data_IF_995346929242
#
_entry.id   IF_995346929242
#
_cell.length_a   1.000
_cell.length_b   1.000
_cell.length_c   1.000
_cell.angle_alpha   90.00
_cell.angle_beta   90.00
_cell.angle_gamma   90.00
#
_symmetry.space_group_name_H-M   'P 1'
#
loop_
_entity.id
_entity.type
_entity.pdbx_description
1 polymer ?
#
# COMPACT_ATOMS: atom_id res chain seq x y z
N UNK A 1 -12.78 -5.24 12.64
CA UNK A 1 -12.12 -5.21 13.68
C UNK A 1 -11.71 -6.57 14.28
N UNK A 2 -10.76 -7.04 14.07
CA UNK A 2 -10.32 -8.44 13.90
C UNK A 2 -8.74 -8.45 13.93
N UNK A 3 -8.27 -7.00 13.46
CA UNK A 3 -6.24 -7.00 13.47
C UNK A 3 -6.00 -5.96 14.53
N UNK A 4 -6.84 -6.00 15.55
CA UNK A 4 -6.28 -4.87 16.84
C UNK A 4 -5.88 -5.50 17.70
N UNK A 5 -5.70 -6.71 17.55
CA UNK A 5 -5.03 -8.23 18.82
C UNK A 5 -4.50 -8.83 18.30
N UNK A 6 -3.69 -8.60 16.85
CA UNK A 6 -2.77 -9.57 16.76
C UNK A 6 -1.57 -8.42 16.20
N UNK A 7 -0.35 -9.02 16.51
CA UNK A 7 1.07 -8.45 16.18
C UNK A 7 1.19 -8.64 13.93
N UNK A 8 0.11 -8.21 13.05
CA UNK A 8 0.39 -8.30 11.98
C UNK A 8 1.70 -8.87 11.23
N UNK A 9 3.06 -7.97 11.74
CA UNK A 9 4.18 -8.15 11.18
C UNK A 9 4.63 -9.55 11.89
N UNK A 10 4.26 -10.16 13.15
CA UNK A 10 5.08 -11.38 13.27
C UNK A 10 4.16 -12.50 13.15
N UNK A 11 3.27 -12.00 12.31
CA UNK A 11 1.99 -13.00 11.66
C UNK A 11 2.87 -13.33 10.15
N UNK A 12 3.35 -11.90 9.81
CA UNK A 12 3.74 -11.69 8.28
C UNK A 12 5.38 -12.61 8.35
N UNK A 13 5.88 -12.85 9.37
CA UNK A 13 7.43 -13.67 9.49
C UNK A 13 7.11 -14.90 9.49
N UNK A 14 5.82 -15.53 9.50
CA UNK A 14 5.85 -16.67 9.57
C UNK A 14 5.04 -17.51 8.32
N UNK A 15 4.47 -16.29 7.53
CA UNK A 15 3.31 -16.42 6.86
C UNK A 15 4.84 -16.75 4.77
N UNK A 16 4.40 -17.26 4.45
CA UNK A 16 4.72 -17.77 3.24
C UNK A 16 3.88 -16.69 1.81
N UNK A 17 3.14 -16.49 1.62
CA UNK A 17 2.25 -15.39 1.23
C UNK A 17 1.22 -14.61 2.09
N UNK A 18 0.74 -13.06 1.37
CA UNK A 18 -0.14 -12.56 2.25
C UNK A 18 -0.93 -12.37 0.66
N UNK A 19 -2.30 -12.29 1.23
CA UNK A 19 -3.52 -11.84 0.94
C UNK A 19 -4.11 -10.09 1.25
N UNK A 20 -3.69 -9.62 0.19
CA UNK A 20 -4.61 -8.65 0.67
C UNK A 20 -5.67 -7.86 -0.35
N UNK A 21 -6.56 -7.68 0.26
CA UNK A 21 -8.34 -7.30 -0.37
C UNK A 21 -9.06 -6.53 0.46
N UNK A 22 -8.49 -5.24 1.35
CA UNK A 22 -8.65 -4.96 2.37
C UNK A 22 -9.18 -3.38 1.54
N UNK A 23 -10.10 -2.52 2.22
CA UNK A 23 -10.46 -1.31 1.97
C UNK A 23 -9.91 -0.66 2.76
N UNK A 24 -8.52 -0.27 2.93
CA UNK A 24 -7.59 0.53 3.78
C UNK A 24 -7.09 1.87 3.17
N UNK A 25 -6.62 1.38 1.61
CA UNK A 25 -5.79 2.24 0.74
C UNK A 25 -4.61 2.30 0.58
N UNK A 26 -4.20 2.98 -0.32
CA UNK A 26 -2.51 2.69 -1.26
C UNK A 26 -1.25 2.68 0.23
N UNK A 27 -1.64 3.57 0.91
CA UNK A 27 -0.74 3.41 1.74
C UNK A 27 -0.61 2.17 2.82
N UNK A 28 -1.84 1.86 2.96
CA UNK A 28 -1.83 0.14 3.19
C UNK A 28 -1.12 -0.69 2.48
N UNK A 29 -1.03 -0.45 1.34
CA UNK A 29 -0.80 -1.28 0.12
C UNK A 29 1.09 -1.23 0.03
N UNK A 30 1.29 0.19 0.00
CA UNK A 30 2.68 0.25 0.32
C UNK A 30 3.03 -0.34 1.47
N UNK A 31 2.58 -0.38 3.02
CA UNK A 31 3.19 -0.88 3.40
C UNK A 31 3.33 -2.93 3.55
N UNK A 32 2.53 -3.22 3.32
CA UNK A 32 2.08 -5.09 3.46
C UNK A 32 3.42 -4.98 2.34
N UNK A 33 3.22 -4.61 0.70
CA UNK A 33 4.18 -4.57 -0.22
C UNK A 33 5.64 -4.52 0.15
N UNK A 34 6.06 -3.47 1.06
CA UNK A 34 7.01 -3.06 1.54
C UNK A 34 7.44 -3.90 2.49
N UNK A 35 6.62 -4.57 3.69
CA UNK A 35 6.89 -5.73 4.56
C UNK A 35 7.29 -6.91 3.55
N UNK A 36 6.66 -7.47 2.89
CA UNK A 36 6.72 -8.60 1.84
C UNK A 36 8.12 -8.61 1.00
N UNK A 37 8.38 -7.38 0.72
CA UNK A 37 9.76 -7.23 -0.02
C UNK A 37 10.65 -7.50 0.98
N UNK A 38 10.66 -6.99 2.26
CA UNK A 38 11.60 -7.12 3.41
C UNK A 38 11.97 -8.80 3.63
N UNK A 39 10.87 -9.66 3.80
CA UNK A 39 10.79 -11.00 4.00
C UNK A 39 10.98 -11.67 3.20
N UNK A 40 11.09 -11.30 1.68
CA UNK A 40 11.23 -11.79 0.74
C UNK A 40 10.07 -12.96 0.59
N UNK A 41 9.23 -12.35 0.95
CA UNK A 41 7.59 -13.22 0.56
C UNK A 41 6.59 -12.75 -0.26
N UNK A 42 5.68 -13.52 -0.78
CA UNK A 42 4.88 -13.06 -1.88
C UNK A 42 3.28 -12.43 -1.51
N UNK A 43 3.29 -11.03 -2.16
CA UNK A 43 2.64 -10.95 -1.99
C UNK A 43 1.14 -10.56 -3.08
N UNK A 44 0.10 -10.35 -2.40
CA UNK A 44 -0.73 -10.43 -3.97
C UNK A 44 -2.27 -9.47 -2.99
N UNK A 45 -1.95 -8.19 -4.60
CA UNK A 45 -2.87 -7.50 -3.54
C UNK A 45 -4.71 -8.09 -4.71
N UNK A 46 -5.75 -7.78 -4.17
CA UNK A 46 -7.17 -7.34 -5.15
C UNK A 46 -7.28 -6.22 -4.79
N UNK A 47 -7.92 -5.23 -5.62
CA UNK A 47 -9.11 -4.24 -5.48
C UNK A 47 -9.85 -4.34 -6.12
N UNK A 48 -10.87 -4.05 -5.91
CA UNK A 48 -12.17 -3.72 -6.26
C UNK A 48 -12.92 -2.86 -6.70
N UNK A 49 -13.65 -1.95 -7.58
CA UNK A 49 -13.68 -0.84 -8.15
C UNK A 49 -15.14 -0.86 -9.03
N UNK A 50 -16.28 -0.49 -8.54
CA UNK A 50 -17.72 -0.87 -9.12
C UNK A 50 -17.90 -2.71 -9.98
N UNK A 51 -17.69 -3.08 -10.86
CA UNK A 51 -17.96 -3.87 -11.64
C UNK A 51 -16.13 -4.52 -12.07
N UNK A 52 -15.11 -3.62 -11.68
CA UNK A 52 -13.59 -4.03 -11.96
C UNK A 52 -13.40 -4.54 -10.90
N UNK A 53 -12.21 -6.00 -11.33
CA UNK A 53 -11.27 -6.51 -10.00
C UNK A 53 -9.76 -6.69 -11.14
N UNK A 54 -9.20 -5.92 -9.92
CA UNK A 54 -7.42 -5.75 -10.29
C UNK A 54 -6.74 -6.89 -8.91
N UNK A 55 -6.10 -7.48 -9.84
CA UNK A 55 -5.45 -8.73 -9.10
C UNK A 55 -3.63 -8.73 -9.17
N UNK A 56 -2.78 -8.14 -8.43
CA UNK A 56 -1.31 -8.51 -8.58
C UNK A 56 -1.18 -8.82 -7.78
N UNK A 57 -0.02 -9.73 -8.21
CA UNK A 57 1.07 -10.48 -7.67
C UNK A 57 2.92 -10.30 -7.65
N UNK A 58 3.31 -9.95 -6.52
CA UNK A 58 4.32 -9.53 -6.22
C UNK A 58 5.07 -10.50 -5.96
N UNK A 59 6.47 -11.10 -6.25
CA UNK A 59 6.54 -12.50 -5.75
C UNK A 59 7.75 -11.79 -4.28
N UNK A 60 8.22 -10.80 -3.45
CA UNK A 60 8.62 -10.24 -2.61
C UNK A 60 10.16 -10.39 -3.27
N UNK A 61 10.68 -11.00 -4.12
CA UNK A 61 12.34 -11.23 -4.71
C UNK A 61 12.71 -9.66 -5.04
N UNK A 62 14.20 -9.05 -4.81
CA UNK A 62 14.57 -8.08 -4.93
C UNK A 62 14.83 -8.18 -6.16
N UNK A 63 14.64 -7.95 -7.50
CA UNK A 63 14.82 -7.47 -8.46
C UNK A 63 13.07 -7.73 -9.52
N UNK A 64 12.40 -7.87 -8.66
CA UNK A 64 11.45 -7.89 -9.08
C UNK A 64 10.61 -7.09 -9.14
N UNK A 65 9.81 -6.40 -9.60
CA UNK A 65 8.97 -4.96 -9.51
C UNK A 65 8.23 -5.17 -8.14
N UNK A 66 7.60 -4.20 -7.29
CA UNK A 66 6.83 -3.87 -6.16
C UNK A 66 5.32 -3.49 -6.60
N UNK A 67 4.57 -3.17 -5.94
CA UNK A 67 3.45 -2.04 -5.89
C UNK A 67 3.53 -1.01 -6.00
N UNK A 68 4.48 -0.29 -5.56
CA UNK A 68 4.84 1.41 -5.73
C UNK A 68 5.58 1.31 -7.01
N UNK A 69 6.00 0.54 -8.00
CA UNK A 69 6.67 0.53 -8.92
C UNK A 69 5.89 0.99 -10.41
N UNK A 70 4.54 0.86 -9.70
CA UNK A 70 3.28 1.21 -10.52
C UNK A 70 2.15 2.05 -10.44
N UNK A 71 2.20 2.32 -9.02
CA UNK A 71 1.40 3.38 -8.27
C UNK A 71 1.24 4.47 -6.88
N UNK A 72 0.75 5.13 -7.15
CA UNK A 72 1.25 6.20 -6.43
C UNK A 72 0.39 6.34 -4.84
N UNK A 73 1.06 6.86 -3.99
CA UNK A 73 0.71 6.92 -2.62
C UNK A 73 -0.26 8.35 -2.30
N UNK A 74 -0.14 9.32 -3.43
CA UNK A 74 -0.47 10.72 -3.45
C UNK A 74 -2.24 11.06 -2.66
N UNK A 75 -2.75 10.52 -3.53
CA UNK A 75 -4.53 10.03 -3.24
C UNK A 75 -4.61 10.30 -2.01
N UNK A 76 -3.88 9.10 -1.12
CA UNK A 76 -4.18 8.98 0.03
C UNK A 76 -3.85 10.31 0.99
N UNK A 77 -2.88 10.89 0.73
CA UNK A 77 -3.01 12.24 1.75
C UNK A 77 -3.36 13.52 1.18
N UNK A 78 -4.65 13.69 0.19
CA UNK A 78 -5.22 14.62 0.12
C UNK A 78 -6.33 15.07 1.35
N UNK A 79 -6.39 16.03 1.35
CA UNK A 79 -7.49 16.98 1.88
C UNK A 79 -8.64 17.26 1.34
N UNK A 80 -9.61 17.14 1.33
CA UNK A 80 -10.83 17.83 0.63
C UNK A 80 -10.80 19.31 1.12
N UNK A 81 -11.23 19.96 0.16
CA UNK A 81 -11.49 21.81 0.22
C UNK A 81 -12.46 22.07 1.25
N UNK A 82 -13.37 21.07 2.01
CA UNK A 82 -14.25 21.11 3.15
C UNK A 82 -13.33 21.05 4.47
N UNK A 83 -12.23 20.01 4.42
CA UNK A 83 -11.65 19.90 5.40
C UNK A 83 -10.06 21.10 5.72
N UNK A 84 -10.29 21.78 4.91
CA UNK A 84 -9.36 23.08 4.69
C UNK A 84 -10.23 24.08 4.89
N UNK A 85 -11.20 23.99 5.27
CA UNK A 85 -11.98 25.52 5.51
C UNK A 85 -12.38 25.68 7.03
N UNK A 86 -12.47 24.50 7.63
CA UNK A 86 -12.46 24.51 9.24
C UNK A 86 -11.13 24.27 9.72
N UNK A 87 -10.01 24.86 9.11
CA UNK A 87 -8.83 24.51 9.03
C UNK A 87 -7.99 25.96 9.58
N UNK A 88 -9.13 26.25 10.83
CA UNK A 88 -8.62 27.27 11.70
C UNK A 88 -7.57 27.62 12.73
N UNK A 89 -7.21 26.04 13.11
CA UNK A 89 -6.33 26.32 14.16
C UNK A 89 -5.64 24.61 13.56
N UNK A 90 -3.90 24.65 13.12
CA UNK A 90 -3.67 23.56 12.56
C UNK A 90 -3.31 22.40 13.57
N UNK A 91 -2.81 22.65 14.65
CA UNK A 91 -2.57 21.78 15.82
C UNK A 91 -3.83 20.80 16.76
N UNK A 92 -5.00 21.37 16.70
CA UNK A 92 -6.12 21.01 16.87
C UNK A 92 -6.57 20.05 15.50
N UNK A 93 -6.93 20.99 14.61
CA UNK A 93 -6.96 19.74 13.52
C UNK A 93 -6.39 18.51 13.55
N UNK A 94 -4.85 18.72 13.06
CA UNK A 94 -3.75 17.73 13.36
C UNK A 94 -3.95 16.58 14.30
N UNK A 95 -4.03 17.04 15.83
CA UNK A 95 -4.46 15.99 16.59
C UNK A 95 -6.04 15.22 16.37
N UNK A 96 -7.54 16.22 16.26
CA UNK A 96 -8.10 15.54 16.36
C UNK A 96 -8.13 14.16 14.95
N UNK A 97 -7.37 14.61 14.14
CA UNK A 97 -7.78 13.71 13.03
C UNK A 97 -6.04 12.52 12.78
N UNK A 98 -4.76 12.81 14.04
CA UNK A 98 -3.95 12.14 14.81
C UNK A 98 -4.61 11.12 15.56
N UNK A 99 -5.76 11.51 16.38
CA UNK A 99 -6.41 10.49 17.16
C UNK A 99 -6.95 9.68 16.62
N UNK A 100 -7.16 9.67 15.47
CA UNK A 100 -7.67 8.52 14.72
C UNK A 100 -6.01 7.97 13.58
N UNK A 101 -4.89 8.19 14.10
CA UNK A 101 -3.72 7.49 13.37
C UNK A 101 -2.81 7.38 14.38
N UNK A 102 -3.33 7.06 15.55
CA UNK A 102 -1.87 6.87 17.10
C UNK A 102 -0.49 7.46 17.09
N UNK A 103 -0.43 7.39 18.44
CA UNK A 103 0.92 8.37 18.56
C UNK A 103 1.99 8.52 17.95
N UNK A 104 2.23 7.59 17.16
CA UNK A 104 3.40 7.88 16.30
C UNK A 104 2.98 8.70 14.90
N UNK A 105 1.81 8.80 14.34
CA UNK A 105 1.46 9.89 13.49
C UNK A 105 1.82 10.98 14.53
N UNK A 106 1.48 11.33 15.48
CA UNK A 106 1.62 12.55 16.26
C UNK A 106 3.22 13.07 16.30
N UNK A 107 3.68 12.09 16.71
CA UNK A 107 5.28 12.50 16.49
C UNK A 107 5.84 13.12 15.33
N UNK A 108 5.23 12.89 14.27
CA UNK A 108 5.55 12.55 13.04
C UNK A 108 4.90 13.74 12.55
N UNK A 109 3.76 14.10 12.92
CA UNK A 109 3.56 15.65 12.71
C UNK A 109 4.28 16.99 13.43
N UNK A 110 4.41 16.56 14.62
CA UNK A 110 5.02 17.66 15.29
C UNK A 110 6.41 17.62 15.18
N UNK A 111 7.27 16.47 15.01
CA UNK A 111 8.65 17.19 14.07
C UNK A 111 8.45 17.85 13.09
N UNK A 112 7.53 17.55 11.92
CA UNK A 112 7.32 18.25 10.81
C UNK A 112 6.87 20.12 11.24
N UNK A 113 6.21 20.06 12.00
CA UNK A 113 5.91 21.74 12.69
C UNK A 113 7.45 22.21 13.17
N UNK A 114 8.19 21.39 13.19
CA UNK A 114 9.42 21.96 13.99
C UNK A 114 10.34 22.05 12.90
N UNK A 115 10.49 21.30 11.77
CA UNK A 115 11.22 21.09 10.85
C UNK A 115 11.28 22.57 9.69
N UNK A 116 9.74 22.38 9.73
CA UNK A 116 9.41 24.26 8.69
C UNK A 116 9.26 25.21 9.81
N UNK A 117 9.97 25.36 11.02
CA UNK A 117 9.66 26.51 11.77
C UNK A 117 8.13 27.20 12.06
N UNK A 118 6.76 26.20 11.34
CA UNK A 118 6.15 27.11 11.01
C UNK A 118 5.21 26.99 12.43
N UNK A 119 4.33 28.28 13.03
CA UNK A 119 3.79 28.51 14.03
C UNK A 119 2.23 27.92 13.67
N UNK A 120 1.53 28.25 12.57
CA UNK A 120 0.73 27.72 11.53
C UNK A 120 0.90 28.47 10.28
N UNK A 121 0.57 27.34 9.28
CA UNK A 121 0.44 27.24 7.90
C UNK A 121 -0.27 27.88 7.21
N UNK A 122 0.01 28.50 6.24
CA UNK A 122 -1.61 29.08 5.86
C UNK A 122 -1.47 27.81 4.66
N UNK A 123 -2.87 27.72 3.97
CA UNK A 123 -3.36 26.89 3.52
C UNK A 123 -2.45 25.97 2.32
N UNK A 124 -2.57 27.26 1.97
CA UNK A 124 -0.75 27.29 0.42
C UNK A 124 0.39 26.54 1.37
N UNK A 125 0.95 26.85 2.39
CA UNK A 125 2.13 26.55 2.90
C UNK A 125 1.72 24.91 3.55
N UNK A 126 0.43 24.38 4.00
CA UNK A 126 0.37 23.94 4.89
C UNK A 126 -0.24 22.29 3.57
N UNK A 127 -0.01 22.72 2.15
CA UNK A 127 -0.67 22.02 0.99
C UNK A 127 0.74 21.90 0.40
N UNK A 128 1.29 23.01 0.06
CA UNK A 128 2.58 22.84 -0.54
C UNK A 128 3.99 22.25 0.25
N UNK A 129 4.17 22.94 1.84
CA UNK A 129 5.59 22.36 2.24
C UNK A 129 5.17 21.09 3.65
N UNK A 130 3.67 21.56 4.35
CA UNK A 130 3.71 20.52 5.78
C UNK A 130 3.39 18.84 4.47
N UNK A 131 2.21 18.97 3.81
CA UNK A 131 2.09 18.29 3.35
C UNK A 131 2.86 17.26 2.29
N UNK A 132 3.86 16.82 1.56
CA UNK A 132 4.78 16.69 0.75
C UNK A 132 5.78 16.21 1.89
N UNK A 133 5.92 16.83 3.11
CA UNK A 133 6.98 16.75 4.11
C UNK A 133 6.54 15.54 5.47
N UNK A 134 5.55 15.78 5.29
CA UNK A 134 4.52 14.78 6.42
C UNK A 134 4.43 13.24 5.67
N UNK A 135 3.97 13.49 3.87
CA UNK A 135 4.10 12.25 3.42
C UNK A 135 5.53 11.21 3.46
N UNK A 136 6.39 12.64 3.05
CA UNK A 136 7.67 11.80 3.17
C UNK A 136 8.27 11.27 4.48
N UNK A 137 7.51 11.56 5.49
CA UNK A 137 8.08 10.92 6.59
C UNK A 137 7.29 9.89 6.78
N UNK A 138 6.20 9.90 7.21
CA UNK A 138 5.51 8.61 7.02
C UNK A 138 5.94 7.66 5.83
N UNK A 139 6.22 7.55 4.73
CA UNK A 139 6.37 6.21 3.54
C UNK A 139 8.31 5.99 4.05
N UNK A 140 8.95 6.93 5.05
CA UNK A 140 9.87 6.42 5.46
C UNK A 140 10.24 5.43 6.88
N UNK A 141 8.88 5.49 7.35
CA UNK A 141 8.71 4.57 8.30
C UNK A 141 8.33 3.71 7.80
N UNK A 142 7.48 3.40 6.63
CA UNK A 142 7.16 2.34 5.57
C UNK A 142 8.02 1.69 5.01
N UNK A 143 9.58 1.95 4.43
CA UNK A 143 10.39 1.50 4.27
C UNK A 143 10.80 0.21 4.37
N UNK A 144 11.23 -0.72 3.62
CA UNK A 144 11.78 -2.35 4.05
C UNK A 144 12.53 -2.59 5.65
N UNK A 145 13.39 -1.83 5.66
CA UNK A 145 14.05 -1.85 6.39
C UNK A 145 13.73 -1.76 8.25
N UNK A 146 12.65 -0.42 7.91
CA UNK A 146 11.82 0.04 9.28
C UNK A 146 10.48 -0.99 9.49
N UNK A 147 9.64 -1.40 8.42
CA UNK A 147 8.83 -1.56 8.69
C UNK A 147 8.45 -2.88 9.67
N UNK A 148 9.57 -4.08 9.13
CA UNK A 148 9.93 -5.27 9.42
C UNK A 148 9.91 -5.29 11.26
N UNK A 149 10.44 -3.98 11.89
CA UNK A 149 10.80 -3.50 13.45
C UNK A 149 9.40 -3.43 14.17
N UNK A 150 8.50 -3.09 13.43
CA UNK A 150 6.94 -2.81 14.36
C UNK A 150 6.06 -3.75 14.45
N UNK A 151 5.59 -4.23 15.76
CA UNK A 151 4.64 -5.06 16.08
C UNK A 151 3.57 -4.82 15.47
N UNK A 152 2.76 -3.56 15.44
CA UNK A 152 1.38 -3.16 15.33
C UNK A 152 2.34 -1.80 13.70
N UNK A 153 1.19 -1.79 13.00
CA UNK A 153 0.41 -0.56 11.92
C UNK A 153 -0.49 -0.37 11.76
N UNK A 154 -1.24 -0.15 12.68
CA UNK A 154 -2.01 1.29 13.79
C UNK A 154 -1.50 2.42 13.19
N UNK A 155 -0.56 2.46 13.49
CA UNK A 155 0.06 4.19 12.75
C UNK A 155 -0.18 5.04 11.11
N UNK A 156 -0.62 3.69 10.76
CA UNK A 156 -0.60 3.87 9.16
C UNK A 156 -2.32 4.90 8.60
N UNK A 157 -1.77 5.96 8.40
CA UNK A 157 -3.12 6.57 8.10
C UNK A 157 -4.02 5.84 7.72
N UNK A 158 -5.31 5.93 8.15
CA UNK A 158 -6.59 5.28 6.98
C UNK A 158 -7.00 6.26 5.62
N UNK A 159 -7.27 5.67 4.36
CA UNK A 159 -7.68 6.57 3.44
C UNK A 159 -8.97 7.23 4.08
N UNK A 160 -8.50 8.91 2.93
CA UNK A 160 -9.51 9.67 3.46
C UNK A 160 -10.98 10.01 1.98
N UNK A 161 -9.98 8.78 0.94
CA UNK A 161 -10.97 9.26 -0.21
C UNK A 161 -12.25 8.70 -0.01
N UNK A 162 -13.36 9.13 -1.17
CA UNK A 162 -15.11 9.38 -0.64
C UNK A 162 -15.32 8.19 -0.42
N UNK A 163 -16.04 7.32 0.79
CA UNK A 163 -16.40 6.17 0.62
C UNK A 163 -17.05 5.38 -0.57
N UNK A 164 -16.05 4.39 -1.05
CA UNK A 164 -16.50 3.61 -1.89
C UNK A 164 -17.67 2.57 -2.02
N UNK A 165 -18.14 2.98 -0.50
CA UNK A 165 -19.74 2.30 -0.36
C UNK A 165 -20.86 3.03 -0.52
N UNK A 166 -20.72 4.17 -1.32
CA UNK A 166 -21.80 4.73 -1.85
C UNK A 166 -21.78 4.17 -3.75
N UNK A 167 -20.57 4.09 -4.00
CA UNK A 167 -20.85 3.32 -5.60
C UNK A 167 -19.91 1.84 -5.45
N UNK A 168 -19.77 1.44 -4.89
CA UNK A 168 -18.99 0.60 -4.25
C UNK A 168 -18.78 -0.52 -5.12
N UNK A 169 -17.82 -1.57 -4.72
CA UNK A 169 -17.63 -2.75 -5.75
C UNK A 169 -19.02 -3.75 -5.02
N UNK A 170 -19.66 -4.55 -5.62
CA UNK A 170 -20.84 -5.07 -5.50
C UNK A 170 -20.07 -6.31 -4.81
N UNK A 171 -20.91 -7.08 -4.06
CA UNK A 171 -20.63 -8.35 -3.14
C UNK A 171 -19.94 -9.34 -4.17
N UNK A 172 -20.76 -9.69 -5.51
CA UNK A 172 -20.26 -10.55 -6.56
C UNK A 172 -18.77 -10.05 -6.82
N UNK A 173 -18.58 -9.05 -7.03
CA UNK A 173 -16.76 -8.53 -7.65
C UNK A 173 -16.26 -8.58 -6.23
N UNK A 174 -16.16 -8.36 -5.10
CA UNK A 174 -15.68 -8.45 -3.57
C UNK A 174 -14.77 -9.67 -3.52
N UNK A 175 -16.23 -10.95 -4.01
CA UNK A 175 -15.78 -12.30 -3.36
C UNK A 175 -14.99 -13.01 -4.54
N UNK A 176 -15.43 -12.34 -5.59
CA UNK A 176 -14.44 -12.94 -6.96
C UNK A 176 -13.47 -12.43 -6.93
N UNK A 177 -13.47 -11.22 -6.58
CA UNK A 177 -11.80 -10.37 -6.25
C UNK A 177 -11.13 -11.57 -5.13
N UNK A 178 -11.53 -11.90 -4.01
CA UNK A 178 -11.01 -12.61 -2.98
C UNK A 178 -11.04 -14.31 -3.72
N UNK A 179 -11.63 -14.58 -3.93
CA UNK A 179 -11.47 -16.10 -5.04
C UNK A 179 -9.94 -16.07 -5.58
N UNK A 180 -9.98 -14.82 -6.49
CA UNK A 180 -8.88 -14.57 -7.67
C UNK A 180 -7.57 -14.64 -6.85
N UNK A 181 -7.13 -13.63 -6.17
CA UNK A 181 -6.33 -13.49 -5.44
C UNK A 181 -5.18 -14.61 -5.14
N UNK A 182 -6.36 -15.95 -5.09
CA UNK A 182 -5.57 -16.63 -4.10
C UNK A 182 -5.49 -17.81 -5.43
N UNK A 183 -6.56 -17.93 -6.30
CA UNK A 183 -6.20 -18.71 -8.08
C UNK A 183 -4.50 -18.33 -8.38
N UNK A 184 -4.57 -16.82 -8.80
CA UNK A 184 -3.22 -16.24 -8.79
C UNK A 184 -2.05 -16.58 -8.21
N UNK A 185 -1.93 -16.66 -6.95
CA UNK A 185 -1.09 -17.49 -6.58
C UNK A 185 -0.79 -19.11 -6.78
N UNK A 186 -1.91 -19.75 -6.79
CA UNK A 186 -1.81 -21.32 -6.81
C UNK A 186 -1.53 -21.36 -8.35
N UNK A 187 -1.32 -20.40 -9.01
CA UNK A 187 -1.06 -20.15 -10.75
C UNK A 187 0.41 -20.22 -10.62
N UNK A 188 0.75 -19.16 -10.33
CA UNK A 188 1.91 -18.48 -9.50
C UNK A 188 3.03 -20.01 -9.42
N UNK A 189 2.73 -20.75 -7.74
CA UNK A 189 3.24 -21.89 -7.69
C UNK A 189 3.37 -23.04 -9.03
N UNK A 190 2.44 -23.32 -9.28
CA UNK A 190 2.00 -24.61 -11.02
C UNK A 190 2.90 -24.25 -11.53
N UNK A 191 3.11 -22.74 -12.17
CA UNK A 191 4.32 -22.23 -13.28
C UNK A 191 5.71 -22.78 -12.39
N UNK A 192 6.12 -22.70 -11.18
CA UNK A 192 7.04 -22.44 -11.12
C UNK A 192 7.68 -24.01 -10.55
N UNK A 193 6.62 -24.84 -10.27
CA UNK A 193 6.53 -26.01 -10.27
C UNK A 193 7.63 -27.11 -11.24
N UNK A 194 6.33 -26.46 -11.96
CA UNK A 194 6.39 -27.65 -13.98
C UNK A 194 7.34 -27.47 -15.36
N UNK A 195 8.45 -26.28 -14.97
CA UNK A 195 9.30 -26.12 -16.28
C UNK A 195 10.59 -25.68 -15.32
N UNK A 196 11.81 -25.85 -16.00
CA UNK A 196 12.84 -24.71 -16.36
C UNK A 196 12.24 -23.31 -16.11
N UNK A 197 12.41 -23.03 -14.63
CA UNK A 197 12.01 -21.60 -14.34
C UNK A 197 13.49 -20.54 -14.38
N UNK A 198 13.57 -20.14 -15.26
CA UNK A 198 14.35 -18.99 -15.79
C UNK A 198 14.09 -17.83 -14.31
N UNK A 199 14.78 -18.30 -13.35
CA UNK A 199 15.06 -17.06 -12.28
C UNK A 199 15.57 -16.02 -12.66
N UNK A 200 15.66 -15.57 -14.23
CA UNK A 200 15.95 -14.37 -14.38
C UNK A 200 14.98 -13.74 -15.86
N UNK A 201 13.50 -14.70 -15.57
CA UNK A 201 12.61 -13.77 -16.45
C UNK A 201 12.03 -13.41 -15.74
N UNK A 202 11.47 -12.47 -15.33
CA UNK A 202 10.27 -11.70 -14.74
C UNK A 202 8.99 -12.55 -14.63
N UNK A 203 8.39 -12.91 -13.22
CA UNK A 203 7.01 -13.19 -13.29
C UNK A 203 5.87 -12.83 -14.03
N UNK A 204 5.68 -12.49 -14.67
CA UNK A 204 4.48 -11.43 -14.92
C UNK A 204 2.95 -12.06 -14.49
N UNK A 205 1.91 -11.01 -14.12
CA UNK A 205 1.19 -11.42 -12.81
C UNK A 205 -0.03 -10.60 -12.59
N UNK A 206 0.24 -9.42 -13.62
CA UNK A 206 -1.19 -8.50 -12.93
C UNK A 206 -2.11 -9.17 -13.71
N UNK A 207 -3.26 -9.16 -13.61
CA UNK A 207 -4.47 -9.55 -13.85
C UNK A 207 -5.20 -8.54 -13.22
N UNK A 208 -6.19 -7.73 -14.69
CA UNK A 208 -7.02 -6.81 -14.37
C UNK A 208 -8.18 -7.23 -15.31
N UNK A 209 -9.18 -7.22 -14.22
CA UNK A 209 -10.79 -8.43 -14.95
C UNK A 209 -11.86 -7.14 -14.87
N UNK A 210 -11.84 -6.48 -16.26
CA UNK A 210 -13.17 -5.40 -16.15
C UNK A 210 -14.59 -6.64 -16.61
N UNK A 211 -15.52 -6.79 -15.38
CA UNK A 211 -16.80 -7.15 -15.32
C UNK A 211 -18.15 -6.64 -16.19
N UNK A 212 -17.77 -7.01 -17.91
CA UNK A 212 -19.04 -6.41 -18.12
C UNK A 212 -20.23 -6.49 -17.40
N UNK A 213 -21.30 -6.07 -17.06
CA UNK A 213 -22.40 -6.37 -16.72
C UNK A 213 -23.59 -6.37 -17.73
N UNK A 214 -23.60 -5.91 -18.97
CA UNK A 214 -24.19 -5.41 -19.38
C UNK A 214 -24.28 -6.95 -20.73
N UNK A 215 -23.12 -7.73 -21.12
CA UNK A 215 -22.77 -8.24 -21.82
C UNK A 215 -21.80 -9.98 -21.70
N UNK A 216 -21.53 -9.63 -20.04
CA UNK A 216 -20.34 -10.95 -19.21
C UNK A 216 -19.48 -10.76 -20.27
N UNK A 217 -18.44 -10.04 -20.39
CA UNK A 217 -17.16 -10.05 -21.15
C UNK A 217 -16.40 -9.42 -20.26
N UNK A 218 -15.23 -10.24 -20.33
CA UNK A 218 -13.94 -9.56 -19.53
C UNK A 218 -12.81 -9.54 -20.26
N UNK A 219 -11.82 -8.45 -20.34
CA UNK A 219 -10.98 -8.40 -20.46
C UNK A 219 -9.66 -8.87 -19.38
N UNK A 220 -8.36 -9.38 -20.14
CA UNK A 220 -7.28 -9.22 -18.83
C UNK A 220 -6.04 -8.49 -19.82
N UNK A 221 -5.59 -7.63 -18.83
CA UNK A 221 -4.48 -6.76 -19.76
C UNK A 221 -3.21 -7.91 -18.46
N UNK A 222 -2.66 -7.89 -19.03
CA UNK A 222 -0.96 -7.98 -18.43
C UNK A 222 -0.05 -6.87 -18.69
N UNK A 223 0.97 -6.31 -18.12
CA UNK A 223 2.16 -5.55 -18.34
C UNK A 223 3.06 -6.23 -17.68
N UNK A 224 4.18 -6.17 -18.18
CA UNK A 224 5.83 -6.07 -17.50
C UNK A 224 5.60 -4.87 -16.69
N UNK A 225 5.36 -5.54 -15.41
CA UNK A 225 5.67 -4.15 -14.35
C UNK A 225 7.61 -3.90 -14.70
N UNK A 226 8.29 -3.29 -15.46
CA UNK A 226 9.82 -2.93 -15.24
C UNK A 226 10.10 -2.26 -13.72
N UNK A 227 10.89 -2.83 -12.99
CA UNK A 227 11.28 -2.18 -11.58
C UNK A 227 11.58 -0.78 -11.65
N UNK A 228 10.82 0.02 -11.24
CA UNK A 228 11.16 1.43 -11.73
C UNK A 228 12.38 1.72 -10.54
N UNK A 229 13.76 2.16 -11.34
CA UNK A 229 14.98 2.00 -10.48
C UNK A 229 15.03 3.04 -9.88
N UNK A 230 13.88 4.33 -9.45
CA UNK A 230 13.62 5.18 -8.61
C UNK A 230 13.08 4.76 -7.42
N UNK A 231 12.33 3.69 -7.23
CA UNK A 231 11.57 2.94 -6.33
C UNK A 231 11.81 2.82 -4.89
N UNK A 232 11.62 3.73 -3.94
CA UNK A 232 12.40 3.47 -2.77
C UNK A 232 11.88 2.36 -2.33
N UNK A 233 11.12 1.53 -2.12
CA UNK A 233 10.53 0.12 -1.49
C UNK A 233 11.81 -1.07 -2.47
N UNK A 234 12.24 -0.73 -3.43
CA UNK A 234 13.04 -1.94 -4.07
C UNK A 234 14.29 -1.36 -3.66
N UNK A 235 14.61 -0.23 -3.69
CA UNK A 235 16.28 0.33 -3.56
C UNK A 235 16.51 0.22 -2.14
N UNK A 236 15.60 -0.02 -1.18
CA UNK A 236 15.74 0.14 -0.10
C UNK A 236 15.98 -1.34 0.80
N UNK A 237 15.32 -2.26 0.15
CA UNK A 237 15.24 -3.82 0.04
C UNK A 237 16.75 -4.25 -0.24
N UNK A 238 17.39 -3.35 -1.36
CA UNK A 238 18.80 -4.57 -1.89
C UNK A 238 19.60 -3.57 -1.22
N UNK A 239 19.54 -2.78 -0.53
CA UNK A 239 20.74 -1.93 0.83
C UNK A 239 20.69 -3.11 2.11
N UNK A 240 19.52 -3.79 2.35
CA UNK A 240 19.83 -4.92 3.35
C UNK A 240 20.28 -5.68 3.08
N UNK A 241 20.18 -6.42 2.19
CA UNK A 241 20.93 -7.95 1.91
C UNK A 241 22.90 -7.29 1.92
N UNK A 242 22.96 -6.28 1.49
CA UNK A 242 24.27 -5.90 1.47
C UNK A 242 24.73 -5.80 3.04
N UNK A 243 24.06 -5.67 3.69
CA UNK A 243 24.43 -5.29 5.35
C UNK A 243 24.65 -6.78 5.98
N UNK A 244 24.28 -7.59 5.24
CA UNK A 244 23.98 -8.96 6.03
C UNK A 244 25.27 -9.76 5.42
N UNK A 245 25.81 -9.27 4.42
CA UNK A 245 26.93 -10.47 3.76
C UNK A 245 28.23 -10.30 3.60
#
# INVERSE_FOLDING_TARGET
>A
MLLAYVEPVEIAKKSTVIFNNIDYGAIFDYAVNSLCKSLGIIYVSGSTYANNIDICLYSGLLNDPCWTCSNLTHDSFKFTNQELEHFNDIRSFLKENALISGEKCQSIIEECINELNIVLPSQSEFSTLFMPLYQKKVLQLLLPQSIQNYQSIEFIPKDRSFPTRTVGSWIGVCLSGSCLIVNTWIKYIMKNKNSTFDINKPFHNWIQINLSMFDGSYYTTGFPNEQDPNCPICSNAKQMVKQDS
#
